data_IF_645145547381
#
_entry.id   IF_645145547381
#
_cell.length_a   1.000
_cell.length_b   1.000
_cell.length_c   1.000
_cell.angle_alpha   90.00
_cell.angle_beta   90.00
_cell.angle_gamma   90.00
#
_symmetry.space_group_name_H-M   'P 1'
#
loop_
_entity.id
_entity.type
_entity.pdbx_description
1 polymer ?
#
# COMPACT_ATOMS: atom_id res chain seq x y z
N UNK A 1 -12.68 12.72 8.70
CA UNK A 1 -12.48 11.68 7.97
C UNK A 1 -13.02 10.20 8.87
N UNK A 2 -13.33 10.67 10.13
CA UNK A 2 -14.14 8.95 10.97
C UNK A 2 -15.58 9.06 10.22
N UNK A 3 -16.10 9.96 10.83
CA UNK A 3 -17.83 9.92 10.40
C UNK A 3 -17.62 9.23 8.87
N UNK A 4 -16.99 9.48 7.43
CA UNK A 4 -17.52 9.03 6.34
C UNK A 4 -16.93 7.58 6.82
N UNK A 5 -15.43 7.43 7.03
CA UNK A 5 -15.15 5.65 7.61
C UNK A 5 -16.43 4.65 7.63
N UNK A 6 -16.81 5.46 9.13
CA UNK A 6 -18.44 4.89 10.00
C UNK A 6 -19.22 4.62 9.05
N UNK A 7 -20.05 5.43 8.21
CA UNK A 7 -20.76 5.65 7.40
C UNK A 7 -20.36 4.58 6.47
N UNK A 8 -19.37 4.74 5.74
CA UNK A 8 -18.51 3.21 4.84
C UNK A 8 -19.42 1.85 5.59
N UNK A 9 -18.64 1.94 6.48
CA UNK A 9 -18.73 0.15 7.23
C UNK A 9 -20.32 -0.10 7.23
N UNK A 10 -21.00 1.11 7.79
CA UNK A 10 -22.56 1.11 8.16
C UNK A 10 -23.41 0.41 6.63
N UNK A 11 -22.86 1.03 6.14
CA UNK A 11 -23.02 0.46 4.51
C UNK A 11 -22.85 -0.77 3.89
N UNK A 12 -22.33 -1.40 4.46
CA UNK A 12 -21.87 -2.97 4.38
C UNK A 12 -20.43 -3.38 3.65
N UNK A 13 -20.10 -1.72 3.58
CA UNK A 13 -18.69 -2.10 2.44
C UNK A 13 -17.25 -1.37 3.28
N UNK A 14 -16.18 -2.53 3.46
CA UNK A 14 -15.25 -2.38 3.64
C UNK A 14 -14.39 -0.92 3.22
N UNK A 15 -13.97 -0.38 4.91
CA UNK A 15 -13.72 1.30 4.85
C UNK A 15 -12.20 1.11 4.50
N UNK A 16 -11.43 1.82 3.59
CA UNK A 16 -9.92 2.04 3.60
C UNK A 16 -9.65 3.62 4.00
N UNK A 17 -8.42 3.60 4.05
CA UNK A 17 -7.72 5.04 4.53
C UNK A 17 -6.46 5.49 4.18
N UNK A 18 -6.15 5.99 3.24
CA UNK A 18 -4.91 6.71 2.75
C UNK A 18 -4.17 7.05 3.79
N UNK A 19 -2.95 6.87 4.04
CA UNK A 19 -1.46 7.66 4.72
C UNK A 19 -0.40 8.15 3.66
N UNK A 20 -0.52 9.82 3.44
CA UNK A 20 0.73 10.52 2.87
C UNK A 20 1.89 10.33 3.37
N UNK A 21 2.79 10.70 2.87
CA UNK A 21 4.22 11.02 3.48
C UNK A 21 4.59 11.44 4.76
N UNK A 22 3.99 12.10 4.94
CA UNK A 22 4.59 13.01 6.27
C UNK A 22 3.80 12.99 7.28
N UNK A 23 2.49 11.68 7.08
CA UNK A 23 1.32 11.39 8.26
C UNK A 23 2.10 10.12 9.05
N UNK A 24 2.35 10.39 10.18
CA UNK A 24 2.42 9.54 10.86
C UNK A 24 1.45 9.08 11.70
N UNK A 25 1.30 6.87 11.72
CA UNK A 25 0.32 6.67 12.36
C UNK A 25 -0.55 6.68 13.24
N UNK A 26 0.32 6.92 14.59
CA UNK A 26 0.07 7.25 15.87
C UNK A 26 -0.90 8.65 16.07
N UNK A 27 -0.61 9.60 14.83
CA UNK A 27 -1.65 11.03 15.05
C UNK A 27 -2.76 10.44 14.31
N UNK A 28 -2.94 9.30 13.71
CA UNK A 28 -4.36 8.98 13.05
C UNK A 28 -4.60 7.81 13.72
N UNK A 29 -4.20 7.02 14.97
CA UNK A 29 -4.83 5.56 15.13
C UNK A 29 -6.29 5.93 15.61
N UNK A 30 -7.06 6.64 16.31
CA UNK A 30 -8.25 6.42 15.84
C UNK A 30 -8.98 5.53 14.54
N UNK A 31 -8.47 6.64 13.42
CA UNK A 31 -8.75 6.52 11.78
C UNK A 31 -8.40 4.64 11.53
N UNK A 32 -7.11 4.90 11.95
CA UNK A 32 -6.59 3.14 11.74
C UNK A 32 -7.28 2.06 12.65
N UNK A 33 -7.87 2.29 13.59
CA UNK A 33 -8.09 0.86 14.45
C UNK A 33 -10.08 0.94 13.98
N UNK A 34 -10.32 1.28 13.11
CA UNK A 34 -11.73 1.28 12.02
C UNK A 34 -11.66 0.88 10.95
N UNK A 35 -10.11 1.15 10.66
CA UNK A 35 -10.06 1.13 9.33
C UNK A 35 -10.07 -0.72 8.21
N UNK A 36 -10.59 -0.56 7.58
CA UNK A 36 -10.38 -2.53 7.34
C UNK A 36 -9.49 -1.99 6.35
N UNK A 37 -8.77 -1.25 5.49
CA UNK A 37 -7.73 -1.04 4.66
C UNK A 37 -6.71 0.17 4.65
N UNK A 38 -5.79 -0.10 5.41
CA UNK A 38 -4.73 1.77 5.18
C UNK A 38 -3.70 1.11 4.05
N UNK A 39 -3.97 2.32 2.84
CA UNK A 39 -3.11 2.28 2.32
C UNK A 39 -1.89 3.74 2.50
N UNK A 40 -1.03 2.62 2.29
CA UNK A 40 0.62 3.80 2.19
C UNK A 40 0.73 4.06 0.61
N UNK A 41 0.96 5.81 0.79
CA UNK A 41 1.12 6.49 -0.20
C UNK A 41 2.33 6.76 -0.56
N UNK A 42 3.17 6.00 -1.23
CA UNK A 42 4.98 6.12 -1.11
C UNK A 42 5.11 7.93 -2.65
N UNK A 43 3.83 8.07 -3.22
CA UNK A 43 4.13 8.88 -4.58
C UNK A 43 4.42 10.26 -3.78
N UNK A 44 3.93 10.80 -5.05
CA UNK A 44 3.40 12.22 -4.95
C UNK A 44 2.27 12.97 -5.43
N UNK A 45 1.53 13.86 -5.42
CA UNK A 45 0.27 13.90 -5.44
C UNK A 45 0.10 14.64 -6.33
N UNK A 46 -1.11 13.66 -7.45
CA UNK A 46 -1.17 14.54 -8.98
C UNK A 46 0.35 14.54 -10.20
N UNK A 47 0.83 13.23 -9.21
CA UNK A 47 1.77 12.99 -10.82
C UNK A 47 1.89 11.11 -10.50
N UNK A 48 1.53 10.30 -12.08
CA UNK A 48 1.87 9.51 -11.66
C UNK A 48 2.88 9.10 -11.97
N UNK A 49 3.24 7.65 -11.78
CA UNK A 49 4.66 7.31 -11.64
C UNK A 49 5.47 7.83 -10.07
N UNK A 50 6.56 7.15 -10.50
CA UNK A 50 7.49 7.94 -9.33
C UNK A 50 8.55 6.60 -8.64
N UNK A 51 9.16 7.45 -7.63
CA UNK A 51 10.18 6.24 -6.80
C UNK A 51 9.23 5.97 -5.60
N UNK A 52 9.40 4.87 -5.35
CA UNK A 52 9.23 4.23 -3.96
C UNK A 52 10.06 4.53 -2.89
N UNK A 53 9.44 5.40 -1.84
CA UNK A 53 10.18 5.36 -0.77
C UNK A 53 10.27 4.01 0.33
N UNK A 54 10.98 3.28 -0.01
CA UNK A 54 11.01 1.97 1.16
C UNK A 54 10.91 2.67 2.69
N UNK A 55 11.60 3.69 2.82
CA UNK A 55 11.66 4.25 4.44
C UNK A 55 9.79 3.61 4.76
N UNK A 56 8.58 4.61 4.03
CA UNK A 56 7.27 4.27 4.29
C UNK A 56 7.40 2.86 4.91
N UNK A 57 7.68 1.68 4.68
CA UNK A 57 7.72 0.26 5.06
C UNK A 57 7.96 0.44 6.40
N UNK A 58 8.46 1.23 7.65
CA UNK A 58 8.77 1.64 8.89
C UNK A 58 7.19 1.77 9.22
N UNK A 59 6.28 2.25 8.73
CA UNK A 59 4.83 2.49 9.30
C UNK A 59 3.96 1.23 9.32
N UNK A 60 4.25 0.36 8.28
CA UNK A 60 3.64 -1.08 8.67
C UNK A 60 4.09 -1.85 9.78
N UNK A 61 4.89 -1.52 10.54
CA UNK A 61 4.80 -2.28 12.01
C UNK A 61 4.26 -1.26 12.77
N UNK A 62 4.26 -0.03 12.55
CA UNK A 62 2.90 1.12 13.43
C UNK A 62 1.67 0.74 13.35
N UNK A 63 1.37 1.00 12.06
CA UNK A 63 -0.13 0.34 11.75
C UNK A 63 -0.67 -1.10 12.01
N UNK A 64 0.44 -1.94 12.28
CA UNK A 64 0.24 -3.47 12.84
C UNK A 64 -0.09 -3.20 14.01
N UNK A 65 1.11 -2.47 14.77
CA UNK A 65 1.12 -2.45 16.39
C UNK A 65 -0.57 -1.98 16.92
N UNK A 66 -1.31 -0.88 15.79
CA UNK A 66 -2.69 -0.15 16.21
C UNK A 66 -3.77 -1.37 16.10
N UNK A 67 -3.65 -2.05 15.18
CA UNK A 67 -4.91 -2.79 14.44
C UNK A 67 -4.20 -3.93 13.65
N UNK A 68 -3.84 -5.09 14.49
CA UNK A 68 -3.34 -5.91 13.89
C UNK A 68 -4.04 -6.73 12.55
N UNK A 69 -5.10 -6.49 12.35
CA UNK A 69 -5.84 -7.21 11.70
C UNK A 69 -5.73 -6.67 10.05
N UNK A 70 -5.74 -5.57 10.21
CA UNK A 70 -5.52 -4.32 8.55
C UNK A 70 -5.10 -5.02 7.78
N UNK A 71 -5.37 -5.11 6.33
CA UNK A 71 -5.05 -5.10 5.16
C UNK A 71 -4.13 -3.58 4.92
N UNK A 72 -2.85 -4.05 4.58
CA UNK A 72 -1.65 -3.39 3.84
C UNK A 72 -1.92 -2.93 2.61
N UNK A 73 -2.21 -1.78 2.09
CA UNK A 73 -1.74 -1.12 0.27
C UNK A 73 -0.58 -0.42 0.37
N UNK A 74 -0.19 -0.51 -0.85
CA UNK A 74 0.76 0.71 -1.02
C UNK A 74 0.56 0.97 -2.60
N UNK A 75 0.82 2.28 -2.63
CA UNK A 75 0.90 2.96 -3.94
C UNK A 75 2.13 3.98 -3.93
N UNK A 76 2.29 4.22 -5.03
CA UNK A 76 3.40 4.78 -5.52
C UNK A 76 5.03 4.36 -5.75
N UNK A 77 5.21 4.04 -7.56
CA UNK A 77 6.21 3.91 -7.20
C UNK A 77 6.83 2.46 -7.61
N UNK A 78 5.90 1.70 -7.55
CA UNK A 78 6.04 -0.22 -7.49
C UNK A 78 6.69 -0.21 -9.15
N UNK A 79 7.12 -1.26 -8.86
CA UNK A 79 8.14 -1.62 -10.28
C UNK A 79 8.32 -3.01 -9.67
N UNK A 80 9.02 -4.01 -10.66
CA UNK A 80 9.46 -4.98 -11.12
C UNK A 80 10.58 -5.25 -9.71
N UNK A 81 11.42 -4.28 -9.58
CA UNK A 81 12.74 -4.09 -8.75
C UNK A 81 12.57 -4.29 -7.66
N UNK A 82 11.24 -3.81 -6.86
CA UNK A 82 10.90 -3.33 -5.53
C UNK A 82 9.44 -4.00 -5.07
N UNK A 83 9.30 -4.81 -6.13
CA UNK A 83 7.95 -5.45 -5.80
C UNK A 83 8.29 -6.51 -4.08
N UNK A 84 9.17 -7.48 -4.89
CA UNK A 84 9.51 -8.31 -3.77
C UNK A 84 9.81 -7.53 -2.39
N UNK A 85 10.36 -6.59 -2.31
CA UNK A 85 10.73 -6.12 -1.02
C UNK A 85 9.29 -5.38 -0.42
N UNK A 86 8.99 -4.76 -0.70
CA UNK A 86 7.23 -4.07 -0.58
C UNK A 86 6.48 -5.38 0.51
N UNK A 87 5.93 -6.69 -0.57
CA UNK A 87 5.59 -7.72 0.14
C UNK A 87 6.65 -8.56 1.36
N UNK A 88 7.58 -8.32 1.12
CA UNK A 88 8.33 -8.88 1.88
C UNK A 88 8.49 -7.80 3.42
N UNK A 89 8.13 -6.85 3.18
CA UNK A 89 8.26 -5.75 4.24
C UNK A 89 6.39 -5.22 4.85
N UNK A 90 5.85 -6.14 4.83
CA UNK A 90 4.84 -6.95 4.87
C UNK A 90 3.42 -5.95 4.34
N UNK A 91 3.76 -5.34 3.08
CA UNK A 91 2.37 -5.03 2.26
C UNK A 91 1.48 -6.25 1.48
N UNK A 92 0.37 -6.11 1.86
CA UNK A 92 -0.57 -7.01 0.96
C UNK A 92 -1.17 -6.81 -0.23
N UNK A 93 -1.32 -5.54 -0.82
CA UNK A 93 -1.55 -5.07 -1.74
C UNK A 93 -1.10 -4.06 -2.48
N UNK A 94 -0.74 -4.74 -3.89
CA UNK A 94 0.47 -3.51 -4.79
C UNK A 94 -0.34 -2.91 -5.45
N UNK A 95 -0.88 -1.27 -5.68
CA UNK A 95 -1.23 -0.59 -6.68
C UNK A 95 -0.02 -0.19 -7.88
N UNK A 96 -0.32 -0.73 -9.27
CA UNK A 96 0.77 -0.41 -10.06
C UNK A 96 -0.01 0.06 -10.64
N UNK A 97 0.40 1.69 -11.68
CA UNK A 97 -0.13 2.55 -12.73
C UNK A 97 1.16 2.22 -14.02
N UNK A 98 1.83 3.36 -13.33
CA UNK A 98 3.20 3.79 -14.50
C UNK A 98 4.04 2.94 -15.19
N UNK A 99 4.28 1.85 -14.18
CA UNK A 99 4.98 1.11 -15.09
C UNK A 99 4.41 -0.41 -15.74
N UNK A 100 3.68 -0.53 -16.01
CA UNK A 100 2.56 -1.12 -16.68
C UNK A 100 1.75 -0.22 -17.79
N UNK A 101 1.22 0.67 -17.64
CA UNK A 101 0.68 1.73 -18.51
C UNK A 101 1.78 2.21 -19.41
N UNK A 102 3.50 2.59 -19.36
CA UNK A 102 4.54 2.85 -20.08
C UNK A 102 5.32 1.69 -20.59
N UNK A 103 4.93 0.57 -20.52
CA UNK A 103 5.75 -0.29 -20.92
C UNK A 103 5.04 -0.54 -22.32
N UNK A 104 5.97 -0.90 -23.32
CA UNK A 104 5.93 -1.84 -24.51
C UNK A 104 4.77 -3.03 -24.61
N UNK A 105 5.49 -3.43 -23.77
CA UNK A 105 4.51 -5.05 -23.04
C UNK A 105 4.32 -5.20 -21.60
N UNK A 106 2.60 -4.37 -21.39
CA UNK A 106 1.87 -4.45 -20.39
C UNK A 106 1.79 -6.03 -19.72
N UNK A 107 1.25 -6.96 -20.78
CA UNK A 107 1.48 -8.59 -19.89
C UNK A 107 2.32 -9.01 -19.56
N UNK A 108 3.55 -8.90 -20.05
CA UNK A 108 5.13 -9.26 -19.40
C UNK A 108 5.07 -8.71 -18.50
N UNK A 109 5.55 -7.08 -18.27
CA UNK A 109 5.09 -6.53 -16.80
C UNK A 109 4.42 -7.28 -15.96
N UNK A 110 3.14 -7.23 -16.36
CA UNK A 110 2.53 -7.76 -14.85
C UNK A 110 2.70 -9.29 -14.30
N UNK A 111 3.12 -10.08 -15.54
CA UNK A 111 3.65 -11.40 -15.65
C UNK A 111 5.00 -11.72 -14.73
N UNK A 112 6.02 -10.74 -14.52
CA UNK A 112 6.49 -10.50 -14.02
C UNK A 112 6.96 -9.55 -12.31
N UNK A 113 5.88 -8.93 -12.56
CA UNK A 113 5.42 -8.31 -11.08
C UNK A 113 5.02 -9.59 -10.06
N UNK A 114 4.12 -10.68 -10.49
CA UNK A 114 3.50 -11.96 -10.07
C UNK A 114 4.58 -12.70 -9.79
N UNK A 115 5.54 -12.80 -11.05
CA UNK A 115 6.88 -13.82 -10.50
C UNK A 115 7.46 -13.22 -8.79
N UNK A 116 7.40 -11.93 -9.30
CA UNK A 116 8.69 -11.09 -7.77
C UNK A 116 7.71 -11.64 -6.79
N UNK A 117 6.64 -10.93 -6.42
CA UNK A 117 5.41 -10.84 -5.25
C UNK A 117 5.45 -12.58 -5.07
N UNK A 118 5.11 -13.34 -5.59
CA UNK A 118 5.40 -14.79 -5.83
C UNK A 118 6.66 -15.74 -5.03
N UNK A 119 7.36 -14.85 -4.76
CA UNK A 119 9.43 -15.30 -4.57
C UNK A 119 9.13 -15.70 -3.11
N UNK A 120 9.77 -16.92 -3.18
CA UNK A 120 9.91 -17.14 -1.34
C UNK A 120 11.06 -17.10 -0.95
N UNK A 121 10.88 -15.89 0.02
CA UNK A 121 12.29 -15.85 0.96
C UNK A 121 13.54 -17.47 1.01
N UNK A 122 14.87 -17.12 0.41
CA UNK A 122 15.76 -18.11 0.57
C UNK A 122 16.67 -17.25 1.94
N UNK A 123 16.48 -18.21 2.64
CA UNK A 123 17.19 -18.05 3.94
C UNK A 123 18.42 -18.93 3.68
#
# INVERSE_FOLDING_TARGET
VKTALMQIRQAGIMAGLALLKPTVPRTVEELIKIADHVMIFSGELGRFGGTASLMQLEKIRLIKAINPSVEIGWDGGVAVDNAYSLVQGGVNVLNVGGVIQKSSDPRAIFSRLQQEINKTSVL
#
